data_IF_606866164117
#
_entry.id   IF_606866164117
#
_cell.length_a   1.000
_cell.length_b   1.000
_cell.length_c   1.000
_cell.angle_alpha   90.00
_cell.angle_beta   90.00
_cell.angle_gamma   90.00
#
_symmetry.space_group_name_H-M   'P 1'
#
loop_
_entity.id
_entity.type
_entity.pdbx_description
1 polymer ?
#
# COMPACT_ATOMS: atom_id res chain seq x y z
N UNK A 1 10.91 -11.66 34.21
CA UNK A 1 9.96 -10.44 33.18
C UNK A 1 9.25 -10.46 32.93
N UNK A 2 8.21 -9.40 33.75
CA UNK A 2 6.95 -9.22 33.53
C UNK A 2 6.37 -9.41 32.07
N UNK A 3 5.60 -9.79 31.41
CA UNK A 3 4.87 -9.64 30.43
C UNK A 3 4.08 -8.37 30.57
N UNK A 4 4.71 -7.67 29.66
CA UNK A 4 3.84 -5.97 29.49
C UNK A 4 2.47 -6.18 28.15
N UNK A 5 1.75 -7.13 28.46
CA UNK A 5 0.78 -7.72 27.24
C UNK A 5 -0.50 -7.01 28.07
N UNK A 6 -0.58 -5.69 27.44
CA UNK A 6 -2.07 -5.19 27.68
C UNK A 6 -3.48 -5.45 27.04
N UNK A 7 -2.89 -6.61 26.15
CA UNK A 7 -4.00 -7.39 25.40
C UNK A 7 -3.98 -8.45 24.40
N UNK A 8 -4.37 -9.12 23.56
CA UNK A 8 -4.82 -9.95 22.44
C UNK A 8 -3.62 -9.85 21.70
N UNK A 9 -3.09 -10.96 21.71
CA UNK A 9 -1.70 -10.20 20.26
C UNK A 9 -2.60 -11.15 18.87
N UNK A 10 -1.78 -9.95 18.07
CA UNK A 10 -2.09 -10.48 16.70
C UNK A 10 -1.30 -11.47 16.02
N UNK A 11 -2.22 -12.45 16.04
CA UNK A 11 -1.25 -13.78 15.65
C UNK A 11 -0.03 -13.23 14.04
N UNK A 12 -0.11 -12.46 13.25
CA UNK A 12 0.05 -12.23 11.84
C UNK A 12 1.00 -11.09 12.47
N UNK A 13 2.36 -11.33 11.45
CA UNK A 13 3.79 -10.43 11.55
C UNK A 13 3.61 -9.08 10.26
N UNK A 14 4.13 -8.41 10.54
CA UNK A 14 4.26 -7.08 9.81
C UNK A 14 5.03 -7.39 8.58
N UNK A 15 5.39 -7.17 7.75
CA UNK A 15 6.59 -7.27 6.76
C UNK A 15 6.43 -5.47 5.96
N UNK A 16 7.50 -4.69 5.35
CA UNK A 16 8.08 -3.85 4.89
C UNK A 16 8.22 -3.94 3.17
N UNK A 17 7.42 -3.82 2.08
CA UNK A 17 7.52 -4.28 0.90
C UNK A 17 7.61 -2.92 0.10
N UNK A 18 9.02 -3.11 -0.46
CA UNK A 18 9.07 -1.39 -1.18
C UNK A 18 8.60 -1.88 -2.80
N UNK A 19 7.89 -0.59 -3.27
CA UNK A 19 7.39 -0.55 -4.72
C UNK A 19 7.83 -1.19 -5.70
N UNK A 20 7.60 -1.85 -6.63
CA UNK A 20 8.35 -3.04 -7.26
C UNK A 20 8.63 -1.94 -8.79
N UNK A 21 7.73 -1.30 -8.95
CA UNK A 21 7.65 -0.18 -10.15
C UNK A 21 6.78 0.87 -10.10
N UNK A 22 7.26 2.05 -10.45
CA UNK A 22 6.14 2.77 -10.96
C UNK A 22 5.75 2.70 -12.58
N UNK A 23 4.48 2.55 -12.44
CA UNK A 23 3.48 1.74 -14.08
C UNK A 23 2.89 3.26 -14.21
N UNK A 24 2.78 3.76 -14.08
CA UNK A 24 2.25 5.25 -14.59
C UNK A 24 2.09 6.93 -13.32
N UNK A 25 2.45 7.72 -14.41
CA UNK A 25 1.89 9.18 -13.48
C UNK A 25 1.62 10.08 -14.68
N UNK A 26 0.78 10.90 -14.36
CA UNK A 26 -0.08 12.04 -15.16
C UNK A 26 1.28 12.54 -15.89
N UNK A 27 0.91 12.98 -17.34
CA UNK A 27 1.49 13.67 -18.31
C UNK A 27 2.80 14.87 -18.13
N UNK A 28 1.94 15.74 -17.26
CA UNK A 28 2.37 16.48 -16.46
C UNK A 28 2.83 16.75 -15.17
N UNK A 29 3.13 15.35 -15.04
CA UNK A 29 3.45 15.31 -13.48
C UNK A 29 5.10 15.54 -13.12
N UNK A 30 4.95 16.53 -11.81
CA UNK A 30 6.28 17.55 -11.75
C UNK A 30 6.74 16.21 -10.18
N UNK A 31 7.57 15.61 -10.76
CA UNK A 31 8.72 14.57 -10.18
C UNK A 31 10.36 15.11 -9.57
N UNK A 32 10.58 14.80 -8.25
CA UNK A 32 11.88 14.75 -8.66
C UNK A 32 12.59 13.41 -7.90
N UNK A 33 13.15 13.01 -8.25
CA UNK A 33 14.17 11.44 -7.85
C UNK A 33 12.68 10.65 -7.55
N UNK A 34 11.91 10.07 -8.54
CA UNK A 34 11.03 9.27 -8.33
C UNK A 34 11.54 8.03 -8.45
N UNK A 35 12.96 7.65 -8.80
CA UNK A 35 13.47 6.98 -8.64
C UNK A 35 13.87 5.68 -7.67
N UNK A 36 14.17 7.32 -6.43
CA UNK A 36 14.07 6.51 -4.75
C UNK A 36 12.90 5.69 -4.44
N UNK A 37 11.72 6.17 -4.97
CA UNK A 37 10.14 5.25 -4.41
C UNK A 37 10.64 3.43 -4.72
N UNK A 38 11.41 3.19 -5.63
CA UNK A 38 11.68 1.48 -5.92
C UNK A 38 13.09 1.23 -4.64
N UNK A 39 13.53 1.70 -4.28
CA UNK A 39 14.68 1.47 -2.89
C UNK A 39 13.96 0.99 -2.10
N UNK A 40 14.97 0.32 -1.42
CA UNK A 40 14.44 -0.08 -0.24
C UNK A 40 14.97 0.26 1.23
N UNK A 41 15.16 1.92 1.75
CA UNK A 41 15.24 3.06 2.30
C UNK A 41 14.39 2.63 3.55
N UNK A 42 15.16 2.81 4.68
CA UNK A 42 14.40 2.93 6.42
C UNK A 42 13.24 3.95 5.95
N UNK A 43 12.49 3.41 6.57
CA UNK A 43 11.30 4.74 6.79
C UNK A 43 11.45 5.76 7.67
N UNK A 44 12.25 5.28 8.46
CA UNK A 44 12.04 6.61 10.02
C UNK A 44 13.08 7.82 8.96
N UNK A 45 12.12 8.76 9.41
CA UNK A 45 12.15 9.89 9.10
C UNK A 45 13.15 11.15 10.16
N UNK A 46 14.33 11.42 9.37
CA UNK A 46 15.52 12.06 9.70
C UNK A 46 15.06 13.90 10.08
N UNK A 47 15.29 14.58 10.99
CA UNK A 47 15.08 15.88 10.75
C UNK A 47 15.77 17.00 9.90
N UNK A 48 16.75 16.27 8.95
CA UNK A 48 16.76 16.68 7.82
C UNK A 48 17.09 15.39 6.86
N UNK A 49 16.32 16.39 5.95
CA UNK A 49 16.34 15.21 4.28
C UNK A 49 17.18 14.74 3.62
N UNK A 50 17.74 13.80 3.56
CA UNK A 50 18.55 13.25 2.58
C UNK A 50 18.07 12.87 1.74
N UNK A 51 18.13 13.26 0.14
CA UNK A 51 17.88 12.38 -1.19
C UNK A 51 15.69 12.87 -1.12
N UNK A 52 15.42 13.57 -1.07
CA UNK A 52 13.86 12.99 -1.02
C UNK A 52 13.26 12.94 -2.20
N UNK A 53 12.36 12.53 -2.58
CA UNK A 53 11.34 12.45 -3.47
C UNK A 53 10.38 13.52 -3.49
N UNK A 54 10.74 14.41 -4.12
CA UNK A 54 9.40 15.32 -4.46
C UNK A 54 8.41 15.24 -5.40
N UNK A 55 7.15 15.63 -4.86
CA UNK A 55 6.15 15.54 -5.69
C UNK A 55 5.28 16.85 -4.99
N UNK A 56 5.31 17.44 -6.47
CA UNK A 56 4.44 18.62 -6.24
C UNK A 56 3.20 18.46 -7.09
N UNK A 57 2.21 19.23 -6.69
CA UNK A 57 0.36 19.25 -6.97
C UNK A 57 0.48 20.54 -8.16
N UNK A 58 0.26 19.96 -9.17
CA UNK A 58 0.28 20.97 -10.71
C UNK A 58 -1.04 19.44 -11.22
N UNK A 59 -1.48 18.96 -10.53
CA UNK A 59 -2.66 17.92 -11.08
C UNK A 59 -1.54 16.32 -10.58
N UNK A 60 -0.22 16.62 -10.61
CA UNK A 60 0.20 14.86 -10.17
C UNK A 60 -0.39 13.45 -9.98
N UNK A 61 0.18 12.47 -10.13
CA UNK A 61 -1.03 11.72 -9.82
C UNK A 61 0.30 10.44 -9.89
N UNK A 62 0.44 9.30 -9.36
CA UNK A 62 1.25 7.94 -9.28
C UNK A 62 0.62 6.94 -8.96
N UNK A 63 1.27 5.54 -9.93
CA UNK A 63 0.65 4.28 -9.58
C UNK A 63 1.62 3.67 -9.50
N UNK A 64 1.75 2.90 -8.19
CA UNK A 64 2.81 2.11 -8.00
C UNK A 64 2.45 0.68 -7.94
N UNK A 65 3.40 -0.63 -8.36
CA UNK A 65 2.95 -1.54 -8.34
C UNK A 65 4.02 -2.28 -7.47
N UNK A 66 3.59 -3.32 -6.39
CA UNK A 66 4.33 -4.15 -5.54
C UNK A 66 4.84 -5.31 -5.98
N UNK A 67 4.19 -5.74 -6.98
CA UNK A 67 4.50 -6.81 -7.92
C UNK A 67 3.95 -8.19 -7.27
N UNK A 68 2.94 -7.84 -6.17
CA UNK A 68 2.08 -9.21 -5.89
C UNK A 68 1.08 -8.26 -4.93
N UNK A 69 0.22 -9.35 -5.06
CA UNK A 69 -0.80 -8.73 -4.16
C UNK A 69 -1.07 -9.43 -2.53
N UNK A 70 -1.21 -7.98 -1.83
CA UNK A 70 -0.45 -8.24 -1.00
C UNK A 70 -1.59 -7.89 0.19
N UNK A 71 -1.46 -7.84 2.03
CA UNK A 71 -2.89 -7.75 2.71
C UNK A 71 -2.11 -6.86 3.45
N UNK A 72 -3.20 -5.87 3.78
CA UNK A 72 -2.78 -4.44 4.29
C UNK A 72 -2.92 -3.57 3.98
N UNK A 73 -1.56 -2.41 3.87
CA UNK A 73 -1.86 -0.66 3.92
C UNK A 73 -0.53 -0.15 3.21
N UNK A 74 -0.56 0.71 3.07
CA UNK A 74 0.89 1.55 2.83
C UNK A 74 1.46 2.60 4.56
N UNK A 75 2.51 2.58 4.37
CA UNK A 75 3.46 3.55 5.41
C UNK A 75 3.96 4.56 4.16
N UNK A 76 3.19 5.53 4.52
CA UNK A 76 3.74 6.98 3.84
C UNK A 76 4.78 7.67 4.63
N UNK A 77 5.75 7.97 4.42
CA UNK A 77 7.23 8.58 4.83
C UNK A 77 7.51 9.85 4.99
N UNK A 78 6.53 10.96 5.28
CA UNK A 78 6.32 12.63 4.79
C UNK A 78 7.90 13.24 5.64
N UNK A 79 8.62 13.97 5.05
CA UNK A 79 9.46 14.73 5.57
C UNK A 79 8.86 15.81 5.54
N UNK A 80 8.20 16.97 4.63
CA UNK A 80 8.05 17.80 4.60
C UNK A 80 6.72 17.67 4.21
N UNK A 81 5.58 19.11 4.32
CA UNK A 81 4.38 19.21 3.31
C UNK A 81 5.03 21.05 3.64
N UNK A 82 4.71 21.27 1.75
CA UNK A 82 4.83 22.79 1.77
C UNK A 82 3.57 23.12 1.19
N UNK A 83 3.06 24.27 1.09
CA UNK A 83 1.85 24.78 0.69
C UNK A 83 2.64 26.42 0.39
N UNK A 84 1.95 26.81 -0.93
CA UNK A 84 2.51 28.37 -0.98
C UNK A 84 3.70 28.93 -0.82
N UNK A 85 4.83 27.95 -0.87
CA UNK A 85 6.06 28.20 -0.58
C UNK A 85 6.68 28.28 1.06
N UNK A 86 5.58 27.70 1.57
CA UNK A 86 5.48 27.45 3.38
C UNK A 86 5.78 26.31 3.84
N UNK A 87 6.82 25.69 4.44
CA UNK A 87 6.34 24.86 5.34
C UNK A 87 4.77 24.57 6.15
N UNK A 88 3.68 23.39 5.59
CA UNK A 88 2.79 23.30 6.80
C UNK A 88 3.26 21.95 7.16
N UNK A 89 2.05 22.29 8.47
CA UNK A 89 2.21 20.69 9.40
C UNK A 89 1.19 19.50 8.26
N UNK A 90 0.00 19.60 7.86
CA UNK A 90 -0.10 18.79 6.82
C UNK A 90 -0.44 18.75 5.53
N UNK A 91 -0.80 17.83 4.60
CA UNK A 91 -0.94 18.04 3.24
C UNK A 91 -2.47 16.79 3.25
N UNK A 92 -2.99 17.25 2.34
CA UNK A 92 -3.59 16.38 1.53
C UNK A 92 -3.85 15.22 0.60
N UNK A 93 -3.63 14.18 0.76
CA UNK A 93 -3.40 13.09 -0.41
C UNK A 93 -4.70 12.00 -0.67
N UNK A 94 -5.14 11.56 -2.11
CA UNK A 94 -6.19 10.55 -1.86
C UNK A 94 -5.40 9.06 -2.13
N UNK A 95 -5.60 8.45 -1.19
CA UNK A 95 -5.02 7.19 -1.87
C UNK A 95 -5.99 6.20 -1.99
N UNK A 96 -5.42 5.57 -2.86
CA UNK A 96 -6.27 4.31 -3.68
C UNK A 96 -6.06 3.27 -4.38
N UNK A 97 -6.23 2.03 -3.64
CA UNK A 97 -6.03 0.76 -3.63
C UNK A 97 -6.34 -0.11 -4.61
N UNK A 98 -5.75 -0.96 -5.44
CA UNK A 98 -6.38 -1.64 -6.14
C UNK A 98 -5.66 -3.23 -6.39
N UNK A 99 -6.38 -4.41 -6.62
CA UNK A 99 -5.66 -5.39 -6.86
C UNK A 99 -5.14 -5.84 -8.52
N UNK A 100 -5.95 -4.59 -9.12
CA UNK A 100 -5.68 -4.40 -10.29
C UNK A 100 -5.37 -3.07 -10.93
N UNK A 101 -4.44 -2.50 -11.94
CA UNK A 101 -4.60 -1.19 -12.36
C UNK A 101 -5.90 -0.70 -12.91
N UNK A 102 -6.78 -0.98 -13.52
CA UNK A 102 -8.39 -0.60 -13.53
C UNK A 102 -8.82 0.06 -12.58
N UNK A 103 -8.78 -1.15 -11.63
CA UNK A 103 -9.39 -0.90 -10.52
C UNK A 103 -8.90 0.58 -9.58
N UNK A 104 -7.34 0.61 -9.25
CA UNK A 104 -6.67 1.54 -9.03
C UNK A 104 -6.63 3.06 -9.32
N UNK A 105 -7.56 2.91 -10.58
CA UNK A 105 -7.78 4.05 -11.78
C UNK A 105 -9.26 4.33 -11.26
N UNK A 106 -10.48 3.87 -11.45
CA UNK A 106 -11.47 4.05 -11.31
C UNK A 106 -11.72 4.42 -10.21
N UNK A 107 -13.31 5.99 -10.41
CA UNK A 107 -13.70 6.43 -9.58
C UNK A 107 -14.33 5.55 -8.78
N UNK A 108 -15.25 5.86 -7.54
CA UNK A 108 -16.19 5.83 -6.98
C UNK A 108 -17.68 5.93 -7.39
N UNK A 109 -18.50 4.91 -7.54
CA UNK A 109 -19.68 4.84 -7.93
C UNK A 109 -19.62 5.32 -9.60
N UNK A 110 -18.80 4.99 -10.19
CA UNK A 110 -18.62 5.01 -11.69
C UNK A 110 -18.92 3.76 -13.10
N UNK A 111 -18.39 3.76 -14.04
CA UNK A 111 -18.77 2.92 -14.91
C UNK A 111 -18.78 1.00 -14.33
N UNK A 112 -17.62 1.18 -13.38
CA UNK A 112 -17.17 0.08 -12.79
C UNK A 112 -18.09 0.01 -11.75
N UNK A 113 -18.84 0.37 -11.46
CA UNK A 113 -19.42 0.09 -9.90
C UNK A 113 -18.45 -0.28 -9.02
N UNK A 114 -17.30 0.47 -8.56
CA UNK A 114 -16.53 0.46 -7.81
C UNK A 114 -17.04 0.87 -6.56
N UNK A 115 -16.80 0.65 -5.53
CA UNK A 115 -17.32 1.08 -4.00
C UNK A 115 -16.73 0.80 -2.59
N UNK A 116 -16.31 1.26 -1.47
CA UNK A 116 -15.44 1.19 -0.72
C UNK A 116 -16.21 -0.16 0.56
N UNK A 117 -16.97 -0.90 0.02
CA UNK A 117 -17.78 -1.95 0.46
C UNK A 117 -16.78 -2.77 1.35
N UNK A 118 -16.92 -3.16 2.43
CA UNK A 118 -16.77 -3.94 3.50
C UNK A 118 -14.85 -3.39 3.77
N UNK A 119 -14.47 -3.11 3.06
CA UNK A 119 -13.22 -1.93 3.10
C UNK A 119 -12.71 -1.11 2.33
N UNK A 120 -11.80 0.14 2.84
CA UNK A 120 -11.94 1.44 2.20
C UNK A 120 -10.95 1.34 0.80
N UNK A 121 -11.25 1.74 0.26
CA UNK A 121 -10.30 1.27 -1.15
C UNK A 121 -9.82 2.62 -1.61
N UNK A 122 -10.46 3.34 -1.21
CA UNK A 122 -10.01 5.22 -2.17
C UNK A 122 -10.55 6.35 -1.11
N UNK A 123 -9.57 6.85 -0.38
CA UNK A 123 -9.99 7.70 0.69
C UNK A 123 -8.75 8.92 0.23
N UNK A 124 -9.56 9.78 1.06
CA UNK A 124 -8.45 11.40 1.44
C UNK A 124 -7.82 11.44 2.54
N UNK A 125 -6.68 11.29 2.90
CA UNK A 125 -6.33 11.70 4.28
C UNK A 125 -5.48 12.39 4.64
N UNK A 126 -5.29 13.06 5.77
CA UNK A 126 -4.12 13.85 6.06
C UNK A 126 -2.81 13.63 6.54
N UNK A 127 -1.82 13.77 5.68
CA UNK A 127 -0.53 13.38 6.09
C UNK A 127 0.33 14.21 6.69
N UNK A 128 0.91 13.98 7.82
CA UNK A 128 1.90 14.82 8.35
C UNK A 128 3.27 14.68 8.31
N UNK A 129 3.76 16.24 8.27
CA UNK A 129 5.57 16.82 8.20
C UNK A 129 5.51 15.55 9.13
N UNK A 130 7.02 15.16 9.15
CA UNK A 130 7.86 14.44 9.85
C UNK A 130 7.20 13.02 10.28
N UNK A 131 6.19 12.42 9.52
CA UNK A 131 5.80 11.97 9.52
C UNK A 131 5.55 10.51 9.03
N UNK A 132 5.24 9.20 10.05
CA UNK A 132 5.01 7.71 9.22
C UNK A 132 3.29 7.44 9.04
N UNK A 133 2.79 7.77 8.16
CA UNK A 133 1.16 7.42 8.23
C UNK A 133 1.09 6.13 7.46
N UNK A 134 0.90 5.71 8.22
CA UNK A 134 -0.51 4.20 7.96
C UNK A 134 -1.55 4.36 7.45
N UNK A 135 -2.10 3.96 6.38
CA UNK A 135 -3.60 3.82 5.45
C UNK A 135 -3.71 2.83 5.19
N UNK A 136 -4.31 2.21 5.21
CA UNK A 136 -5.50 1.43 4.19
C UNK A 136 -5.85 -0.08 5.51
N UNK A 137 -5.56 -1.00 5.04
CA UNK A 137 -5.98 -2.15 5.77
C UNK A 137 -7.03 -2.46 4.79
N UNK A 138 -6.77 -3.32 3.65
CA UNK A 138 -7.48 -3.85 2.06
C UNK A 138 -6.66 -4.90 1.87
N UNK A 139 -7.15 -5.34 0.38
CA UNK A 139 -6.13 -6.18 -0.35
C UNK A 139 -5.85 -5.56 -1.54
N UNK A 140 -4.37 -5.67 -1.88
CA UNK A 140 -4.14 -4.89 -3.14
C UNK A 140 -2.86 -5.30 -3.89
N UNK A 141 -2.43 -4.61 -5.18
CA UNK A 141 -1.43 -4.82 -5.78
C UNK A 141 -0.80 -3.54 -6.32
N UNK A 142 -1.82 -3.18 -6.24
CA UNK A 142 -1.83 -1.44 -7.21
C UNK A 142 -2.46 -0.24 -6.14
N UNK A 143 -1.00 0.75 -6.00
CA UNK A 143 -1.54 2.06 -5.25
C UNK A 143 -1.50 2.93 -5.67
N UNK A 144 -2.56 4.35 -6.40
CA UNK A 144 -2.19 5.63 -6.57
C UNK A 144 -2.41 6.33 -5.68
N UNK A 145 -1.55 7.42 -5.61
CA UNK A 145 -1.63 8.49 -4.99
C UNK A 145 -1.91 9.49 -5.87
N UNK A 146 -3.06 10.68 -5.58
CA UNK A 146 -2.93 11.90 -5.85
C UNK A 146 -2.95 12.87 -4.57
N UNK A 147 -2.31 13.81 -5.09
CA UNK A 147 -2.19 14.99 -4.25
C UNK A 147 -3.06 16.02 -4.70
N UNK A 148 -3.70 16.55 -3.69
CA UNK A 148 -5.18 17.54 -4.27
C UNK A 148 -4.77 18.67 -3.79
N UNK A 149 -4.50 19.78 -2.94
CA UNK A 149 -4.38 20.86 -2.50
C UNK A 149 -3.08 21.64 -3.79
N UNK A 150 -3.65 22.83 -4.13
CA UNK A 150 -3.30 23.47 -4.89
C UNK A 150 -1.77 24.22 -4.48
N UNK A 151 -1.21 24.40 -5.03
CA UNK A 151 0.15 25.29 -4.75
C UNK A 151 1.09 24.40 -3.77
N UNK A 152 0.72 23.16 -3.33
CA UNK A 152 1.17 21.81 -2.60
C UNK A 152 2.11 20.97 -3.22
N UNK A 153 3.10 21.21 -2.00
CA UNK A 153 4.25 19.52 -2.54
C UNK A 153 4.55 18.79 -1.25
N UNK A 154 4.98 17.61 -1.88
CA UNK A 154 5.41 16.87 0.13
C UNK A 154 6.96 16.28 -0.75
N UNK A 155 7.67 16.29 0.04
CA UNK A 155 8.57 15.56 0.53
C UNK A 155 8.52 14.44 0.93
N UNK A 156 8.79 13.22 0.18
CA UNK A 156 8.51 11.34 0.50
C UNK A 156 9.72 11.47 0.71
N UNK A 157 10.14 10.48 2.09
CA UNK A 157 10.94 9.20 2.37
C UNK A 157 10.55 8.15 1.66
N UNK A 158 9.90 7.60 1.93
CA UNK A 158 9.23 6.28 1.86
C UNK A 158 7.84 5.95 1.74
N UNK A 159 7.56 4.96 0.26
CA UNK A 159 5.94 4.90 0.10
C UNK A 159 6.15 3.12 0.50
N UNK A 160 6.00 2.27 1.47
CA UNK A 160 5.74 1.17 1.50
C UNK A 160 4.85 0.22 1.90
N UNK A 161 4.74 -0.72 0.75
CA UNK A 161 3.51 -1.62 2.07
C UNK A 161 3.81 -2.08 3.48
N UNK A 162 2.64 -2.01 4.04
CA UNK A 162 2.58 -3.15 5.32
C UNK A 162 1.86 -4.38 4.69
N UNK A 163 2.91 -5.80 4.76
CA UNK A 163 1.96 -6.50 4.62
C UNK A 163 1.74 -7.18 5.97
N UNK A 164 0.02 -7.47 5.95
CA UNK A 164 0.21 -8.91 7.34
C UNK A 164 -0.07 -10.09 6.78
N UNK A 165 0.61 -11.26 7.15
CA UNK A 165 0.31 -12.55 6.97
C UNK A 165 0.73 -13.08 8.27
N UNK A 166 0.23 -14.34 8.42
CA UNK A 166 0.98 -15.48 9.41
C UNK A 166 2.10 -16.14 9.12
N UNK A 167 3.01 -16.09 9.91
CA UNK A 167 4.50 -16.23 10.30
C UNK A 167 4.92 -17.72 10.29
N UNK A 168 4.04 -18.54 8.98
CA UNK A 168 3.92 -19.83 8.68
C UNK A 168 5.42 -20.13 8.08
N UNK A 169 5.54 -21.63 8.38
CA UNK A 169 6.71 -22.07 7.52
C UNK A 169 5.66 -23.18 6.33
N UNK A 170 6.40 -22.91 4.99
CA UNK A 170 6.05 -23.59 4.05
C UNK A 170 6.52 -25.16 3.92
N UNK A 171 5.24 -25.87 4.30
CA UNK A 171 5.98 -27.52 4.66
C UNK A 171 5.40 -28.20 2.96
N UNK A 172 4.59 -27.63 2.23
CA UNK A 172 4.37 -28.35 0.74
C UNK A 172 4.89 -28.03 -0.27
N UNK A 173 5.78 -28.74 -0.80
CA UNK A 173 6.01 -27.94 -2.35
C UNK A 173 5.64 -29.09 -3.87
N UNK A 174 5.21 -28.45 -4.79
CA UNK A 174 4.71 -29.09 -6.11
C UNK A 174 6.33 -28.69 -7.06
N UNK A 175 6.66 -29.23 -7.65
CA UNK A 175 6.97 -29.25 -9.31
C UNK A 175 6.94 -30.10 -10.22
N UNK A 176 6.05 -29.58 -11.25
CA UNK A 176 6.35 -30.37 -12.66
C UNK A 176 7.18 -29.99 -13.77
N UNK A 177 7.36 -31.24 -15.04
CA UNK A 177 7.93 -30.66 -16.15
C UNK A 177 7.35 -29.19 -17.18
N UNK A 178 5.91 -29.36 -16.89
CA UNK A 178 5.20 -27.90 -17.21
C UNK A 178 5.11 -27.08 -16.29
N UNK A 179 5.79 -25.84 -17.07
CA UNK A 179 6.10 -24.60 -16.19
C UNK A 179 4.67 -23.83 -16.24
N UNK A 180 3.36 -23.93 -16.97
CA UNK A 180 2.63 -23.74 -16.51
C UNK A 180 1.60 -24.27 -15.09
N UNK A 181 1.92 -25.27 -14.61
CA UNK A 181 1.67 -26.60 -13.58
C UNK A 181 2.11 -25.34 -12.83
N UNK A 182 3.14 -25.57 -12.65
CA UNK A 182 4.51 -24.86 -11.38
C UNK A 182 3.54 -23.40 -11.31
N UNK A 183 2.95 -22.88 -11.81
CA UNK A 183 2.62 -21.20 -11.83
C UNK A 183 1.09 -21.41 -11.31
N UNK A 184 0.51 -22.27 -11.88
CA UNK A 184 -1.01 -22.73 -10.74
C UNK A 184 -0.33 -22.92 -9.59
N UNK A 185 0.37 -23.62 -9.71
CA UNK A 185 0.16 -24.06 -7.76
C UNK A 185 1.23 -23.02 -7.08
N UNK A 186 1.86 -22.61 -7.83
CA UNK A 186 2.74 -21.04 -6.93
C UNK A 186 1.39 -19.69 -6.34
N UNK A 187 0.71 -20.14 -7.33
CA UNK A 187 -0.63 -18.90 -7.44
C UNK A 187 -1.61 -19.39 -6.53
N UNK A 188 -1.76 -21.04 -6.90
CA UNK A 188 -2.71 -21.15 -5.28
C UNK A 188 -2.16 -21.04 -4.23
N UNK A 189 -0.96 -21.72 -3.69
CA UNK A 189 -0.60 -21.86 -2.35
C UNK A 189 -0.31 -20.27 -2.26
N UNK A 190 0.14 -19.46 -2.91
CA UNK A 190 0.27 -17.99 -2.59
C UNK A 190 -1.19 -17.19 -2.09
N UNK A 191 -2.26 -17.38 -2.91
CA UNK A 191 -3.60 -17.24 -2.92
C UNK A 191 -3.87 -18.00 -1.05
N UNK A 192 -3.91 -19.06 -1.02
CA UNK A 192 -4.27 -19.59 0.54
C UNK A 192 -3.85 -18.65 1.58
N UNK A 193 -2.31 -18.76 1.28
CA UNK A 193 -1.62 -18.40 2.35
C UNK A 193 -1.63 -16.54 2.58
N UNK A 194 -2.00 -16.11 1.70
CA UNK A 194 -2.85 -14.55 1.60
C UNK A 194 -4.18 -14.46 2.55
N UNK A 195 -4.91 -15.96 2.27
CA UNK A 195 -6.25 -16.13 3.56
C UNK A 195 -5.92 -16.44 4.69
N UNK A 196 -4.80 -16.62 4.89
CA UNK A 196 -4.23 -17.32 6.30
C UNK A 196 -3.96 -16.16 6.89
N UNK A 197 -4.91 -15.39 7.50
CA UNK A 197 -5.06 -14.20 8.45
C UNK A 197 -5.20 -14.50 10.05
N UNK A 198 -5.80 -13.69 10.89
CA UNK A 198 -6.20 -14.11 12.25
C UNK A 198 -7.75 -15.31 12.21
N UNK A 199 -7.86 -15.73 11.00
CA UNK A 199 -8.99 -17.06 10.70
C UNK A 199 -8.55 -17.25 8.89
N UNK A 200 -9.22 -18.12 8.39
CA UNK A 200 -9.44 -18.20 6.72
C UNK A 200 -9.99 -17.62 6.33
N UNK A 201 -10.05 -16.20 5.35
CA UNK A 201 -10.93 -15.50 4.94
C UNK A 201 -10.72 -15.99 3.36
N UNK A 202 -12.39 -15.75 2.78
CA UNK A 202 -12.70 -15.96 1.21
C UNK A 202 -11.69 -15.47 0.39
N UNK A 203 -11.45 -13.99 0.64
CA UNK A 203 -10.77 -12.60 0.12
C UNK A 203 -10.29 -11.86 0.89
N UNK A 204 -9.55 -11.78 0.73
CA UNK A 204 -8.43 -10.74 1.69
C UNK A 204 -9.25 -8.57 1.37
N UNK A 205 -9.79 -8.52 0.14
CA UNK A 205 -9.87 -7.49 0.10
C UNK A 205 -11.41 -6.87 0.33
N UNK A 206 -12.53 -7.48 0.44
CA UNK A 206 -13.79 -7.63 0.76
C UNK A 206 -14.71 -7.97 1.95
N UNK A 207 -14.94 -9.30 2.01
CA UNK A 207 -15.88 -9.90 2.89
C UNK A 207 -14.93 -10.28 4.41
N UNK A 208 -13.70 -11.00 4.12
CA UNK A 208 -13.10 -11.40 4.97
C UNK A 208 -13.62 -12.05 5.91
N UNK A 209 -15.19 -13.15 5.31
CA UNK A 209 -16.44 -13.46 6.72
C UNK A 209 -15.56 -14.85 6.61
N UNK A 210 -16.10 -15.51 7.43
CA UNK A 210 -15.59 -17.31 7.83
C UNK A 210 -16.69 -17.81 7.16
N UNK A 211 -17.17 -18.56 6.06
CA UNK A 211 -18.05 -18.89 5.23
C UNK A 211 -18.32 -19.92 6.51
N UNK A 212 -18.39 -19.90 7.81
CA UNK A 212 -19.36 -21.31 8.44
C UNK A 212 -19.90 -20.40 9.87
N UNK A 213 -21.19 -20.42 9.64
CA UNK A 213 -22.36 -20.45 9.64
C UNK A 213 -23.36 -21.41 8.68
N UNK A 214 -22.90 -22.59 9.06
CA UNK A 214 -23.86 -23.53 8.39
C UNK A 214 -24.53 -24.33 9.60
#
# INVERSE_FOLDING_TARGET
>A
MQSMSLGKKDPRIREYVTPNKIIWTTSDASFENEELLLQDRESQVLITPDEPVIIRNDGTRILLDFGTELHGGIQLAIWNCVKKGELVKQAKVRVRFGESVMEAMSDIGGATNATNDHAIRDQIVDVSFLGMNEIGNTGFRFVRLDLLEEDCWIQVNTIKAIFYHCDLPVKGSFHSSDPLLNQIWDTGAYTVYLNMQEYIWDGIKRDRMHGMDW
#
